data_IF_644377894665
#
_entry.id   IF_644377894665
#
_cell.length_a   1.000
_cell.length_b   1.000
_cell.length_c   1.000
_cell.angle_alpha   90.00
_cell.angle_beta   90.00
_cell.angle_gamma   90.00
#
_symmetry.space_group_name_H-M   'P 1'
#
loop_
_entity.id
_entity.type
_entity.pdbx_description
1 polymer ?
#
# COMPACT_ATOMS: atom_id res chain seq x y z
N UNK A 1 27.97 18.41 28.68
CA UNK A 1 26.09 18.23 29.28
C UNK A 1 25.91 19.12 30.19
N UNK A 2 24.97 19.37 30.99
CA UNK A 2 23.57 19.14 30.74
C UNK A 2 22.62 20.39 30.36
N UNK A 3 21.61 19.44 30.05
CA UNK A 3 20.27 19.55 30.34
C UNK A 3 19.47 20.96 30.63
N UNK A 4 18.69 21.04 29.97
CA UNK A 4 17.49 21.57 30.40
C UNK A 4 16.33 21.31 29.56
N UNK A 5 15.11 20.76 30.63
CA UNK A 5 13.41 20.77 30.79
C UNK A 5 13.33 22.09 30.12
N UNK A 6 12.15 22.26 29.84
CA UNK A 6 10.77 22.85 30.25
C UNK A 6 9.71 23.49 29.08
N UNK A 7 9.11 23.44 29.38
CA UNK A 7 7.89 22.40 29.40
C UNK A 7 6.36 22.42 28.05
N UNK A 8 5.75 21.64 28.73
CA UNK A 8 4.18 21.19 28.63
C UNK A 8 3.62 21.98 27.92
N UNK A 9 2.69 21.87 27.05
CA UNK A 9 1.54 22.37 26.31
C UNK A 9 0.08 21.96 27.38
N UNK A 10 -0.39 23.07 26.97
CA UNK A 10 -1.60 23.40 28.18
C UNK A 10 -2.85 22.30 27.62
N UNK A 11 -3.36 21.25 28.59
CA UNK A 11 -4.52 20.74 28.46
C UNK A 11 -5.65 21.68 27.74
N UNK A 12 -5.68 22.89 27.92
CA UNK A 12 -6.51 23.98 26.87
C UNK A 12 -6.86 23.74 25.66
N UNK A 13 -5.22 23.70 24.74
CA UNK A 13 -5.49 23.18 23.65
C UNK A 13 -5.83 21.70 23.49
N UNK A 14 -6.08 21.14 23.84
CA UNK A 14 -6.25 19.70 23.71
C UNK A 14 -8.45 19.61 23.82
N UNK A 15 -8.88 20.32 24.47
CA UNK A 15 -10.54 20.67 24.33
C UNK A 15 -11.29 21.64 23.53
N UNK A 16 -10.13 22.47 22.94
CA UNK A 16 -10.76 23.39 21.84
C UNK A 16 -11.21 22.84 20.05
N UNK A 17 -10.65 22.07 20.20
CA UNK A 17 -11.26 20.96 18.62
C UNK A 17 -12.48 20.03 18.73
N UNK A 18 -13.41 20.20 19.70
CA UNK A 18 -14.58 20.06 19.91
C UNK A 18 -15.82 20.75 19.97
N UNK A 19 -15.70 21.50 18.56
CA UNK A 19 -16.82 22.14 18.06
C UNK A 19 -17.53 21.20 16.64
N UNK A 20 -18.59 20.90 16.37
CA UNK A 20 -19.97 20.27 15.68
C UNK A 20 -19.50 21.14 14.37
N UNK A 21 -19.79 20.20 13.73
CA UNK A 21 -20.74 20.53 12.38
C UNK A 21 -21.42 19.14 11.83
N UNK A 22 -22.38 19.45 12.03
CA UNK A 22 -23.17 18.26 11.10
C UNK A 22 -23.81 18.94 9.99
N UNK A 23 -24.18 18.15 8.88
CA UNK A 23 -24.39 18.16 7.64
C UNK A 23 -23.74 18.04 6.05
N UNK A 24 -23.65 16.92 6.02
CA UNK A 24 -23.43 16.75 4.52
C UNK A 24 -23.62 15.18 4.11
N UNK A 25 -25.22 15.47 3.31
CA UNK A 25 -24.89 13.92 2.85
C UNK A 25 -23.87 13.01 1.82
N UNK A 26 -23.77 11.80 2.26
CA UNK A 26 -23.27 10.93 2.36
C UNK A 26 -23.66 10.49 0.99
N UNK A 27 -23.66 11.06 0.14
CA UNK A 27 -23.97 10.12 -1.49
C UNK A 27 -22.76 8.86 -1.51
N UNK A 28 -23.87 7.96 -1.21
CA UNK A 28 -23.34 6.79 -1.55
C UNK A 28 -22.27 6.37 -2.78
N UNK A 29 -20.81 6.36 -2.82
CA UNK A 29 -20.77 6.29 -4.06
C UNK A 29 -20.72 4.74 -5.10
N UNK A 30 -21.44 5.11 -5.65
CA UNK A 30 -22.00 3.86 -7.08
C UNK A 30 -21.54 3.96 -7.91
N UNK A 31 -20.15 3.93 -8.59
CA UNK A 31 -19.53 4.53 -9.23
C UNK A 31 -18.32 3.63 -9.79
N UNK A 32 -17.90 3.17 -11.22
CA UNK A 32 -16.76 1.85 -11.22
C UNK A 32 -15.61 3.02 -11.38
N UNK A 33 -14.69 2.34 -10.66
CA UNK A 33 -13.36 3.23 -10.50
C UNK A 33 -12.72 2.84 -12.03
N UNK A 34 -12.51 4.75 -12.59
CA UNK A 34 -11.68 4.16 -13.70
C UNK A 34 -10.67 3.30 -14.28
N UNK A 35 -10.86 2.71 -14.89
CA UNK A 35 -9.27 1.63 -14.98
C UNK A 35 -8.03 2.01 -15.53
N UNK A 36 -8.04 3.30 -16.05
CA UNK A 36 -6.81 3.64 -16.59
C UNK A 36 -5.61 4.71 -15.96
N UNK A 37 -5.87 4.62 -14.49
CA UNK A 37 -4.72 4.43 -13.61
C UNK A 37 -3.10 3.75 -13.74
N UNK A 38 -2.33 4.56 -13.90
CA UNK A 38 -1.24 3.92 -13.81
C UNK A 38 -0.52 3.60 -12.83
N UNK A 39 -1.23 4.10 -11.58
CA UNK A 39 -0.83 3.72 -9.97
C UNK A 39 -1.64 2.51 -9.28
N UNK A 40 -1.68 2.25 -8.71
CA UNK A 40 -2.20 1.18 -7.70
C UNK A 40 -2.91 1.50 -7.06
N UNK A 41 -4.18 0.64 -6.97
CA UNK A 41 -5.80 1.14 -6.40
C UNK A 41 -5.65 1.85 -5.31
N UNK A 42 -4.76 1.13 -3.87
CA UNK A 42 -5.10 1.79 -2.99
C UNK A 42 -4.31 3.53 -2.59
N UNK A 43 -3.10 3.28 -3.52
CA UNK A 43 -2.30 4.76 -3.70
C UNK A 43 -3.45 6.05 -4.68
N UNK A 44 -3.90 5.10 -5.98
CA UNK A 44 -4.91 5.81 -6.50
C UNK A 44 -6.20 6.53 -6.01
N UNK A 45 -6.38 5.64 -5.12
CA UNK A 45 -7.47 6.44 -4.21
C UNK A 45 -7.28 7.29 -3.19
N UNK A 46 -5.92 7.56 -2.58
CA UNK A 46 -5.47 7.98 -1.71
C UNK A 46 -5.31 9.58 -2.53
N UNK A 47 -4.39 8.96 -3.32
CA UNK A 47 -3.97 10.67 -4.47
C UNK A 47 -4.86 11.62 -4.80
N UNK A 48 -6.23 10.46 -5.28
CA UNK A 48 -7.25 11.07 -6.28
C UNK A 48 -8.19 12.08 -4.96
N UNK A 49 -8.26 10.91 -3.98
CA UNK A 49 -9.32 12.18 -3.14
C UNK A 49 -8.32 13.07 -2.48
N UNK A 50 -7.40 12.93 -3.01
CA UNK A 50 -6.65 14.51 -2.01
C UNK A 50 -6.74 15.58 -3.06
N UNK A 51 -5.94 15.13 -4.33
CA UNK A 51 -5.83 16.41 -5.37
C UNK A 51 -7.02 16.60 -6.18
N UNK A 52 -8.23 15.70 -6.21
CA UNK A 52 -9.55 16.49 -6.47
C UNK A 52 -10.60 16.31 -5.56
N UNK A 53 -10.82 15.78 -4.77
CA UNK A 53 -11.51 16.22 -3.55
C UNK A 53 -10.98 16.83 -2.40
N UNK A 54 -9.62 17.08 -1.81
CA UNK A 54 -9.32 17.72 -0.68
C UNK A 54 -9.53 17.03 0.16
N UNK A 55 -9.78 15.85 0.55
CA UNK A 55 -9.63 14.79 1.56
C UNK A 55 -8.15 14.40 1.94
N UNK A 56 -7.38 15.13 2.97
CA UNK A 56 -6.31 14.65 3.18
C UNK A 56 -5.81 13.29 3.66
N UNK A 57 -7.11 12.43 4.68
CA UNK A 57 -6.26 11.27 4.58
C UNK A 57 -7.78 11.04 4.80
N UNK A 58 -8.36 9.57 4.07
CA UNK A 58 -9.87 8.69 4.19
C UNK A 58 -9.92 8.45 5.58
N UNK A 59 -9.35 8.04 6.03
CA UNK A 59 -9.52 7.56 7.46
C UNK A 59 -10.08 8.39 8.47
N UNK A 60 -9.98 9.88 8.09
CA UNK A 60 -10.88 10.93 9.20
C UNK A 60 -12.18 11.05 8.74
N UNK A 61 -12.30 10.92 7.26
CA UNK A 61 -13.25 11.35 7.36
C UNK A 61 -14.57 9.54 7.28
N UNK A 62 -14.12 8.51 6.91
CA UNK A 62 -15.00 7.11 7.01
C UNK A 62 -14.35 6.75 7.98
N UNK A 63 -13.59 6.59 8.89
CA UNK A 63 -13.15 5.80 10.45
C UNK A 63 -12.46 4.84 9.91
N UNK A 64 -12.37 4.07 8.52
CA UNK A 64 -11.90 2.94 8.36
C UNK A 64 -10.57 3.40 7.14
N UNK A 65 -9.48 2.23 7.16
CA UNK A 65 -8.99 2.28 6.24
C UNK A 65 -9.23 2.30 4.97
N UNK A 66 -8.58 2.72 3.53
CA UNK A 66 -8.77 2.04 2.68
C UNK A 66 -9.21 1.12 1.97
N UNK A 67 -7.97 -0.10 2.56
CA UNK A 67 -8.14 -1.40 2.68
C UNK A 67 -9.16 -2.26 2.73
N UNK A 68 -10.02 -1.84 4.00
CA UNK A 68 -11.13 -2.19 4.29
C UNK A 68 -12.36 -1.72 3.77
N UNK A 69 -12.16 -0.69 3.31
CA UNK A 69 -13.27 -0.24 2.52
C UNK A 69 -13.02 -1.16 1.07
N UNK A 70 -11.93 -1.66 0.86
CA UNK A 70 -11.89 -2.25 -0.38
C UNK A 70 -12.50 -3.58 -0.34
N UNK A 71 -12.08 -3.81 0.43
CA UNK A 71 -12.22 -5.56 0.98
C UNK A 71 -13.96 -5.58 1.22
N UNK A 72 -14.72 -4.73 1.66
CA UNK A 72 -15.61 -4.82 1.82
C UNK A 72 -16.96 -4.18 0.56
N UNK A 73 -16.43 -3.59 -0.10
CA UNK A 73 -16.52 -3.76 -1.43
C UNK A 73 -16.48 -4.67 -2.73
N UNK A 74 -15.88 -5.83 -2.41
CA UNK A 74 -15.04 -6.93 -3.11
C UNK A 74 -13.89 -6.11 -4.01
N UNK A 75 -13.76 -5.12 -3.96
CA UNK A 75 -12.61 -4.77 -5.05
C UNK A 75 -11.07 -4.57 -4.52
N UNK A 76 -10.81 -5.95 -3.63
CA UNK A 76 -9.59 -5.70 -2.91
C UNK A 76 -9.06 -7.10 -3.63
N UNK A 77 -7.13 -6.77 -4.22
CA UNK A 77 -6.34 -7.49 -4.94
C UNK A 77 -6.45 -8.50 -4.12
N UNK A 78 -6.43 -9.70 -4.65
CA UNK A 78 -6.12 -11.27 -4.43
C UNK A 78 -4.98 -10.92 -3.77
N UNK A 79 -3.79 -10.52 -4.22
CA UNK A 79 -2.46 -10.63 -3.89
C UNK A 79 -2.36 -8.90 -2.88
N UNK A 80 -1.91 -9.21 -1.88
CA UNK A 80 -1.22 -7.90 -1.05
C UNK A 80 -0.16 -6.98 -2.16
N UNK A 81 -0.56 -5.74 -2.04
CA UNK A 81 0.33 -4.42 -3.03
C UNK A 81 1.33 -4.60 -2.89
N UNK A 82 1.64 -4.73 -1.60
CA UNK A 82 3.24 -4.81 -1.10
C UNK A 82 4.26 -5.59 -2.03
N UNK A 83 3.49 -7.07 -2.01
CA UNK A 83 3.78 -8.28 -2.61
C UNK A 83 3.82 -8.04 -4.20
N UNK A 84 3.09 -7.55 -4.29
CA UNK A 84 2.84 -7.61 -6.27
C UNK A 84 3.50 -6.52 -6.69
N UNK A 85 4.31 -5.16 -5.96
CA UNK A 85 5.24 -4.21 -6.86
C UNK A 85 6.76 -5.06 -6.36
N UNK A 86 6.82 -5.72 -5.34
CA UNK A 86 8.27 -6.44 -5.21
C UNK A 86 8.18 -7.60 -6.68
N UNK A 87 7.42 -8.52 -6.84
CA UNK A 87 7.36 -9.02 -8.11
C UNK A 87 7.62 -8.07 -8.86
N UNK A 88 6.69 -7.37 -9.50
CA UNK A 88 6.85 -6.58 -10.63
C UNK A 88 8.20 -5.86 -10.98
N UNK A 89 8.88 -5.32 -9.67
CA UNK A 89 10.29 -5.27 -9.69
C UNK A 89 11.58 -6.45 -10.06
N UNK A 90 11.16 -7.72 -9.27
CA UNK A 90 11.86 -8.77 -9.67
C UNK A 90 12.07 -8.72 -11.07
N UNK A 91 10.73 -9.17 -11.55
CA UNK A 91 10.72 -9.26 -12.96
C UNK A 91 11.32 -8.29 -13.71
N UNK A 92 11.24 -6.84 -13.61
CA UNK A 92 11.82 -6.40 -14.64
C UNK A 92 13.34 -6.51 -14.10
N UNK A 93 14.11 -6.24 -13.03
CA UNK A 93 15.90 -6.77 -12.87
C UNK A 93 16.00 -7.73 -13.86
N UNK A 94 15.10 -9.08 -13.55
CA UNK A 94 15.69 -9.93 -14.52
C UNK A 94 15.38 -10.33 -15.67
N UNK A 95 14.49 -9.19 -16.53
CA UNK A 95 14.68 -8.64 -17.70
C UNK A 95 15.56 -8.29 -18.22
N UNK A 96 16.20 -6.87 -17.38
CA UNK A 96 17.59 -6.56 -16.93
C UNK A 96 18.70 -7.14 -17.14
N UNK A 97 18.71 -8.12 -16.49
CA UNK A 97 19.78 -9.30 -16.35
C UNK A 97 20.19 -10.26 -17.50
N UNK A 98 18.80 -10.63 -18.01
CA UNK A 98 18.85 -11.61 -19.21
C UNK A 98 19.73 -10.90 -20.29
N UNK A 99 19.91 -9.48 -20.61
CA UNK A 99 20.42 -8.52 -21.82
C UNK A 99 21.95 -8.30 -20.92
N UNK A 100 21.51 -8.13 -19.68
CA UNK A 100 23.06 -7.55 -19.20
C UNK A 100 23.44 -8.17 -18.23
N UNK A 101 23.96 -9.89 -18.59
CA UNK A 101 24.49 -10.94 -17.71
C UNK A 101 25.75 -10.53 -16.87
N UNK A 102 26.57 -9.48 -17.09
CA UNK A 102 27.88 -9.76 -16.57
C UNK A 102 27.21 -8.52 -15.17
N UNK A 103 26.18 -7.49 -15.30
CA UNK A 103 26.21 -6.84 -14.31
C UNK A 103 25.95 -7.55 -13.09
N UNK A 104 26.91 -7.35 -12.22
CA UNK A 104 27.15 -7.70 -10.69
C UNK A 104 26.23 -7.09 -9.82
N UNK A 105 26.04 -6.06 -9.57
CA UNK A 105 25.09 -5.09 -8.87
C UNK A 105 23.47 -5.60 -8.86
N UNK A 106 23.28 -5.53 -9.82
CA UNK A 106 21.64 -5.60 -10.39
C UNK A 106 21.26 -7.20 -10.12
N UNK A 107 22.41 -8.10 -9.96
CA UNK A 107 22.16 -9.97 -9.79
C UNK A 107 22.47 -9.50 -7.88
N UNK A 108 22.86 -8.89 -7.22
CA UNK A 108 22.70 -8.66 -5.90
C UNK A 108 21.63 -8.12 -5.63
N UNK A 109 20.90 -7.24 -6.28
CA UNK A 109 19.96 -6.43 -6.16
C UNK A 109 18.71 -7.25 -6.06
N UNK A 110 18.73 -8.49 -7.03
CA UNK A 110 17.70 -8.92 -7.24
C UNK A 110 17.53 -10.14 -6.19
N UNK A 111 18.50 -10.68 -5.33
CA UNK A 111 18.43 -11.50 -4.70
C UNK A 111 17.88 -10.69 -3.03
N UNK A 112 18.47 -9.31 -3.29
CA UNK A 112 17.88 -8.30 -1.92
C UNK A 112 16.10 -8.64 -2.14
N UNK A 113 15.77 -8.55 -3.39
CA UNK A 113 14.36 -8.22 -3.64
C UNK A 113 13.27 -9.69 -3.43
N UNK A 114 14.06 -10.40 -3.48
CA UNK A 114 13.59 -12.14 -3.84
C UNK A 114 13.56 -12.38 -2.31
N UNK A 115 14.90 -12.01 -1.73
CA UNK A 115 14.51 -12.27 0.31
C UNK A 115 13.67 -11.84 0.75
N UNK A 116 13.48 -10.05 0.23
CA UNK A 116 12.47 -9.77 0.85
C UNK A 116 10.87 -9.92 0.63
N UNK A 117 10.76 -10.67 -0.91
CA UNK A 117 9.42 -11.13 -1.17
C UNK A 117 9.61 -12.70 -0.08
N UNK A 118 10.19 -13.23 0.26
CA UNK A 118 10.14 -14.60 0.65
C UNK A 118 9.77 -14.03 2.56
N UNK A 119 10.15 -13.06 2.62
CA UNK A 119 10.08 -12.09 4.43
C UNK A 119 8.20 -12.04 4.14
N UNK A 120 7.82 -11.43 3.10
CA UNK A 120 6.33 -10.53 3.39
C UNK A 120 5.66 -11.79 3.29
N UNK A 121 5.80 -13.01 2.17
CA UNK A 121 5.22 -14.05 1.81
C UNK A 121 4.72 -14.99 3.12
N UNK A 122 6.52 -14.92 4.15
CA UNK A 122 5.24 -15.95 5.24
C UNK A 122 4.49 -15.28 6.00
N UNK A 123 4.89 -13.74 6.48
CA UNK A 123 4.24 -12.93 7.09
C UNK A 123 3.09 -12.92 6.79
N UNK A 124 2.30 -12.94 5.52
CA UNK A 124 0.92 -12.93 4.89
C UNK A 124 0.42 -14.30 5.05
N UNK A 125 1.45 -15.47 5.13
CA UNK A 125 0.95 -16.97 5.35
C UNK A 125 0.28 -16.75 6.48
N UNK A 126 1.27 -16.27 8.02
CA UNK A 126 1.00 -16.28 9.06
C UNK A 126 -0.40 -15.37 9.67
N UNK A 127 -0.52 -13.82 8.83
CA UNK A 127 -1.83 -13.71 8.96
C UNK A 127 -3.15 -14.04 8.61
N UNK A 128 -2.99 -15.43 7.75
CA UNK A 128 -4.60 -16.01 6.95
C UNK A 128 -4.56 -15.16 5.93
N UNK A 129 -3.64 -14.08 5.11
CA UNK A 129 -4.14 -13.39 3.60
C UNK A 129 -3.90 -14.27 2.67
N UNK A 130 -3.09 -14.69 2.70
CA UNK A 130 -2.48 -15.41 1.40
C UNK A 130 -2.66 -16.83 1.90
N UNK A 131 -2.57 -17.86 0.93
CA UNK A 131 -2.92 -19.84 1.23
C UNK A 131 -1.48 -20.15 1.60
N UNK A 132 -1.67 -21.09 2.79
CA UNK A 132 -0.39 -21.64 3.17
C UNK A 132 0.46 -22.37 2.10
N UNK A 133 -0.19 -22.54 0.64
CA UNK A 133 1.11 -23.34 -0.13
C UNK A 133 1.20 -22.33 -1.16
N UNK A 134 0.80 -21.26 -0.96
CA UNK A 134 1.48 -19.87 -1.39
C UNK A 134 2.97 -19.57 -1.95
N UNK A 135 4.05 -19.88 -2.84
CA UNK A 135 5.14 -19.92 -2.82
C UNK A 135 6.03 -18.93 -3.66
N UNK A 136 6.46 -18.00 -3.91
CA UNK A 136 7.02 -17.60 -4.88
C UNK A 136 8.29 -18.52 -5.58
N UNK A 137 7.61 -18.29 -7.23
CA UNK A 137 8.69 -19.05 -8.16
C UNK A 137 8.55 -18.16 -8.93
N UNK A 138 10.17 -18.09 -9.52
CA UNK A 138 10.41 -16.85 -10.75
C UNK A 138 10.30 -17.38 -11.62
N UNK A 139 10.03 -18.43 -12.50
CA UNK A 139 9.32 -18.47 -13.38
C UNK A 139 7.67 -18.44 -13.67
N UNK A 140 7.04 -17.96 -12.78
CA UNK A 140 5.48 -17.95 -12.81
C UNK A 140 5.49 -16.32 -12.56
N UNK A 141 6.25 -15.34 -11.67
CA UNK A 141 6.67 -14.13 -11.03
C UNK A 141 5.64 -13.47 -12.66
N UNK A 142 6.14 -13.68 -13.82
CA UNK A 142 5.65 -12.29 -14.92
C UNK A 142 4.06 -13.17 -15.02
N UNK A 143 3.54 -14.09 -14.77
CA UNK A 143 2.18 -14.38 -14.98
C UNK A 143 1.55 -13.64 -14.15
N UNK A 144 2.01 -13.64 -12.57
CA UNK A 144 1.67 -13.07 -11.47
C UNK A 144 1.26 -11.64 -11.43
N UNK A 145 1.87 -11.04 -12.53
CA UNK A 145 2.08 -9.35 -12.30
C UNK A 145 1.54 -8.85 -14.20
N UNK A 146 1.38 -9.70 -14.89
CA UNK A 146 0.29 -9.75 -15.69
C UNK A 146 -1.12 -9.10 -16.13
#
# INVERSE_FOLDING_TARGET
RPFRRKKGLSLALLLLLHRRHHGSHARSWEGPVPVRTALPPQRAHGVILRDSHGVAQVRFVTGNKILRILKSKGLAPDLPEDLYHLIKKAVAVRKHLERNRKDKDAKFRLILIESRIHRLARYYKTKRVLPPNWKYESSTASALVA
#
